data_IF_457005851448
#
_entry.id   IF_457005851448
#
_cell.length_a   1.000
_cell.length_b   1.000
_cell.length_c   1.000
_cell.angle_alpha   90.00
_cell.angle_beta   90.00
_cell.angle_gamma   90.00
#
_symmetry.space_group_name_H-M   'P 1'
#
loop_
_entity.id
_entity.type
_entity.pdbx_description
1 polymer ?
#
# COMPACT_ATOMS: atom_id res chain seq x y z
N UNK A 1 -46.10 -8.09 30.02
CA UNK A 1 -44.82 -8.73 30.52
C UNK A 1 -44.05 -9.26 28.94
N UNK A 2 -44.82 -10.40 28.18
CA UNK A 2 -44.49 -10.69 27.09
C UNK A 2 -44.28 -9.80 25.66
N UNK A 3 -45.27 -8.94 25.78
CA UNK A 3 -44.82 -8.09 24.49
C UNK A 3 -43.76 -7.20 24.70
N UNK A 4 -43.04 -6.78 25.84
CA UNK A 4 -42.23 -5.74 25.84
C UNK A 4 -40.49 -6.51 25.46
N UNK A 5 -40.48 -8.18 26.03
CA UNK A 5 -39.55 -8.54 25.72
C UNK A 5 -39.51 -8.85 23.90
N UNK A 6 -40.63 -9.23 23.42
CA UNK A 6 -40.73 -9.30 21.82
C UNK A 6 -40.47 -8.12 20.97
N UNK A 7 -41.02 -6.90 22.06
CA UNK A 7 -40.27 -5.52 21.33
C UNK A 7 -38.91 -5.06 21.04
N UNK A 8 -38.50 -5.69 22.48
CA UNK A 8 -36.99 -5.51 22.37
C UNK A 8 -35.87 -6.07 21.83
N UNK A 9 -36.37 -7.37 21.34
CA UNK A 9 -35.42 -8.44 20.73
C UNK A 9 -35.89 -8.13 19.20
N UNK A 10 -37.21 -7.57 18.69
CA UNK A 10 -37.25 -7.13 17.25
C UNK A 10 -36.24 -5.62 17.28
N UNK A 11 -36.29 -4.41 18.14
CA UNK A 11 -35.55 -3.50 18.26
C UNK A 11 -33.62 -3.95 18.28
N UNK A 12 -33.38 -4.98 18.71
CA UNK A 12 -31.86 -5.67 18.75
C UNK A 12 -31.73 -6.24 17.40
N UNK A 13 -32.47 -7.38 16.76
CA UNK A 13 -32.67 -7.43 15.45
C UNK A 13 -32.80 -6.15 14.23
N UNK A 14 -33.06 -5.59 14.50
CA UNK A 14 -32.94 -4.19 13.92
C UNK A 14 -31.90 -3.52 13.74
N UNK A 15 -31.07 -3.70 14.82
CA UNK A 15 -30.01 -2.86 15.56
C UNK A 15 -29.04 -3.76 14.72
N UNK A 16 -28.91 -4.26 14.59
CA UNK A 16 -28.17 -5.70 13.85
C UNK A 16 -28.06 -6.17 12.68
N UNK A 17 -29.34 -5.73 12.20
CA UNK A 17 -29.28 -5.58 10.77
C UNK A 17 -28.72 -4.40 9.78
N UNK A 18 -28.91 -3.08 10.89
CA UNK A 18 -28.51 -1.81 10.60
C UNK A 18 -27.17 -1.75 10.88
N UNK A 19 -26.56 -2.05 11.74
CA UNK A 19 -25.05 -2.41 11.93
C UNK A 19 -24.41 -3.23 10.57
N UNK A 20 -25.10 -4.20 10.37
CA UNK A 20 -24.50 -4.87 9.46
C UNK A 20 -24.53 -5.04 7.97
N UNK A 21 -25.66 -4.03 7.87
CA UNK A 21 -25.80 -2.92 6.22
C UNK A 21 -24.76 -1.86 6.26
N UNK A 22 -24.38 -1.09 7.36
CA UNK A 22 -23.58 -0.51 7.44
C UNK A 22 -22.22 -0.64 7.30
N UNK A 23 -21.77 -1.72 7.69
CA UNK A 23 -20.68 -2.38 7.90
C UNK A 23 -20.29 -2.49 5.99
N UNK A 24 -21.10 -3.31 5.66
CA UNK A 24 -20.91 -4.65 4.32
C UNK A 24 -21.17 -2.62 3.08
N UNK A 25 -21.91 -1.67 3.84
CA UNK A 25 -21.31 -0.46 3.19
C UNK A 25 -20.12 0.43 2.54
N UNK A 26 -19.21 0.16 4.58
CA UNK A 26 -18.08 0.77 4.51
C UNK A 26 -17.57 -0.41 3.57
N UNK A 27 -17.67 -1.63 3.39
CA UNK A 27 -16.62 -2.19 2.40
C UNK A 27 -16.83 -2.24 1.19
N UNK A 28 -17.72 -1.83 0.32
CA UNK A 28 -18.13 -1.29 -0.97
C UNK A 28 -17.11 -0.04 -1.55
N UNK A 29 -17.65 0.93 -0.32
CA UNK A 29 -16.44 2.17 -0.76
C UNK A 29 -15.25 2.24 -0.55
N UNK A 30 -14.63 1.26 0.12
CA UNK A 30 -12.91 0.86 0.78
C UNK A 30 -12.75 0.62 -0.81
N UNK A 31 -13.27 -0.22 -1.79
CA UNK A 31 -12.96 -0.90 -2.75
C UNK A 31 -13.31 -0.01 -3.20
N UNK A 32 -13.92 0.89 -3.67
CA UNK A 32 -13.83 1.77 -4.71
C UNK A 32 -12.92 2.74 -4.44
N UNK A 33 -12.54 3.44 -3.44
CA UNK A 33 -11.72 4.29 -3.11
C UNK A 33 -10.07 3.41 -3.74
N UNK A 34 -10.26 2.20 -3.12
CA UNK A 34 -8.79 1.85 -3.26
C UNK A 34 -8.59 1.36 -4.69
N UNK A 35 -9.38 1.09 -6.01
CA UNK A 35 -9.39 1.20 -6.96
C UNK A 35 -9.42 2.71 -7.84
N UNK A 36 -9.57 3.42 -7.03
CA UNK A 36 -9.36 4.84 -7.93
C UNK A 36 -8.66 5.39 -7.33
N UNK A 37 -7.17 5.11 -6.54
CA UNK A 37 -6.06 5.21 -6.05
C UNK A 37 -5.48 4.53 -6.61
N UNK A 38 -5.70 3.55 -7.32
CA UNK A 38 -4.50 2.85 -8.25
C UNK A 38 -4.33 3.57 -9.81
N UNK A 39 -5.77 3.85 -10.44
CA UNK A 39 -6.20 4.62 -11.35
C UNK A 39 -5.52 5.66 -11.27
N UNK A 40 -5.70 6.94 -10.11
CA UNK A 40 -5.15 7.96 -10.25
C UNK A 40 -3.13 7.88 -9.86
N UNK A 41 -2.88 6.96 -9.38
CA UNK A 41 -1.79 6.91 -9.32
C UNK A 41 -0.87 6.00 -10.42
N UNK A 42 -2.03 5.27 -11.39
CA UNK A 42 -1.14 5.48 -13.41
C UNK A 42 -1.06 6.16 -13.97
N UNK A 43 -2.31 7.23 -13.85
CA UNK A 43 -2.55 8.86 -14.15
C UNK A 43 -2.01 9.60 -13.96
N UNK A 44 -1.41 9.79 -12.67
CA UNK A 44 -0.44 10.33 -12.25
C UNK A 44 0.85 10.34 -13.13
N UNK A 45 1.21 9.22 -13.08
CA UNK A 45 2.72 8.49 -14.08
C UNK A 45 2.63 8.95 -15.34
N UNK A 46 1.22 8.85 -16.03
CA UNK A 46 1.27 9.17 -17.83
C UNK A 46 1.16 10.73 -17.76
N UNK A 47 0.67 11.32 -16.74
CA UNK A 47 0.46 12.91 -17.20
C UNK A 47 1.65 13.56 -16.79
N UNK A 48 3.01 12.84 -16.15
CA UNK A 48 4.09 13.52 -15.77
C UNK A 48 5.05 13.14 -17.03
N UNK A 49 4.62 12.00 -17.61
CA UNK A 49 5.59 11.52 -19.05
C UNK A 49 5.14 12.86 -20.15
N UNK A 50 4.31 13.23 -19.80
CA UNK A 50 3.59 14.16 -20.89
C UNK A 50 3.74 15.51 -20.73
N UNK A 51 3.95 16.08 -19.68
CA UNK A 51 4.01 17.39 -18.78
C UNK A 51 5.36 18.09 -18.41
N UNK A 52 6.57 16.97 -18.52
CA UNK A 52 7.55 17.75 -18.58
C UNK A 52 8.08 18.71 -19.64
N UNK A 53 8.93 19.61 -19.13
CA UNK A 53 9.58 20.69 -19.94
C UNK A 53 10.72 19.76 -21.26
N UNK A 54 10.19 20.09 -22.20
CA UNK A 54 11.60 19.86 -22.59
C UNK A 54 13.17 20.32 -22.82
N UNK A 55 14.03 19.76 -21.77
CA UNK A 55 15.20 20.43 -21.38
C UNK A 55 16.03 18.66 -21.59
N UNK A 56 16.59 17.79 -23.23
CA UNK A 56 17.06 16.82 -23.32
C UNK A 56 16.31 16.11 -22.77
N UNK A 57 15.00 15.50 -23.12
CA UNK A 57 14.78 14.42 -21.95
C UNK A 57 14.86 13.27 -21.66
N UNK A 58 15.48 12.71 -22.65
CA UNK A 58 16.37 11.29 -22.49
C UNK A 58 17.28 10.91 -21.44
N UNK A 59 18.09 12.49 -21.05
CA UNK A 59 19.01 12.57 -20.15
C UNK A 59 18.54 12.68 -18.39
N UNK A 60 17.35 13.45 -18.27
CA UNK A 60 16.53 13.55 -17.32
C UNK A 60 15.79 12.29 -17.32
N UNK A 61 15.33 11.17 -17.85
CA UNK A 61 14.27 10.54 -17.53
C UNK A 61 15.28 9.16 -17.42
N UNK A 62 16.54 9.01 -17.82
CA UNK A 62 18.03 7.75 -17.49
C UNK A 62 17.60 8.24 -16.21
N UNK A 63 18.21 9.49 -16.20
CA UNK A 63 18.70 10.06 -14.58
C UNK A 63 17.63 9.57 -13.69
N UNK A 64 16.23 10.23 -13.74
CA UNK A 64 15.44 9.42 -12.87
C UNK A 64 14.72 8.32 -12.84
N UNK A 65 15.12 7.30 -13.86
CA UNK A 65 14.82 6.00 -14.05
C UNK A 65 15.71 5.53 -13.23
N UNK A 66 17.39 5.65 -13.44
CA UNK A 66 18.14 5.25 -12.70
C UNK A 66 18.27 5.89 -11.04
N UNK A 67 18.04 6.64 -10.54
CA UNK A 67 17.43 6.76 -9.48
C UNK A 67 16.34 6.00 -8.21
N UNK A 68 15.44 5.99 -9.43
CA UNK A 68 14.24 4.97 -8.60
C UNK A 68 14.59 3.95 -8.71
N UNK A 69 15.46 3.17 -10.00
CA UNK A 69 15.73 1.53 -9.79
C UNK A 69 16.61 0.96 -8.62
N UNK A 70 17.56 2.17 -8.58
CA UNK A 70 18.44 2.52 -6.95
C UNK A 70 17.90 2.51 -5.68
N UNK A 71 17.03 3.20 -5.59
CA UNK A 71 15.83 3.47 -4.64
C UNK A 71 15.29 2.18 -4.21
N UNK A 72 14.58 1.57 -5.06
CA UNK A 72 13.83 0.68 -5.33
C UNK A 72 14.70 -0.80 -4.39
N UNK A 73 16.32 -1.02 -5.19
CA UNK A 73 16.96 -2.08 -4.94
C UNK A 73 17.81 -2.26 -3.36
N UNK A 74 17.49 -0.98 -2.66
CA UNK A 74 18.14 -0.48 -1.40
C UNK A 74 17.18 -1.07 -0.41
N UNK A 75 15.44 -0.33 -1.08
CA UNK A 75 14.27 -0.73 -0.27
C UNK A 75 14.24 -2.05 0.00
N UNK A 76 14.59 -3.11 -1.22
CA UNK A 76 13.75 -4.35 -1.67
C UNK A 76 15.25 -5.09 -0.60
N UNK A 77 16.41 -4.51 -0.50
CA UNK A 77 17.54 -5.43 0.38
C UNK A 77 17.17 -4.91 1.56
N UNK A 78 17.18 -3.86 1.98
CA UNK A 78 16.96 -3.22 3.57
C UNK A 78 15.17 -3.73 3.94
N UNK A 79 14.69 -4.64 3.16
CA UNK A 79 13.39 -5.06 4.09
C UNK A 79 13.44 -6.50 4.17
N UNK A 80 14.60 -6.97 3.94
CA UNK A 80 15.24 -8.08 4.54
C UNK A 80 15.83 -7.72 5.78
N UNK A 81 16.94 -7.13 6.11
CA UNK A 81 17.28 -6.75 7.72
C UNK A 81 16.64 -5.66 8.25
N UNK A 82 15.26 -4.95 8.26
CA UNK A 82 14.62 -4.03 8.75
C UNK A 82 15.04 -2.88 8.15
N UNK A 83 15.95 -2.58 7.77
CA UNK A 83 16.75 -1.18 7.10
C UNK A 83 16.22 0.09 6.00
N UNK A 84 15.26 -0.04 6.08
CA UNK A 84 14.29 0.84 4.97
C UNK A 84 13.67 1.82 5.49
N UNK A 85 14.43 2.56 6.47
CA UNK A 85 13.45 4.00 7.05
C UNK A 85 13.85 5.20 5.80
N UNK A 86 13.24 5.98 5.62
CA UNK A 86 13.59 6.74 5.27
C UNK A 86 15.14 7.72 5.22
N UNK A 87 15.49 7.97 6.50
CA UNK A 87 16.69 7.90 6.89
C UNK A 87 17.92 7.08 6.42
N UNK A 88 17.94 5.58 6.19
CA UNK A 88 18.65 4.78 5.76
C UNK A 88 18.79 4.53 4.50
N UNK A 89 17.30 4.76 3.70
CA UNK A 89 17.34 4.68 2.15
C UNK A 89 18.67 6.20 1.76
N UNK A 90 18.39 7.01 2.24
CA UNK A 90 18.94 8.73 1.77
C UNK A 90 20.08 8.59 2.50
N UNK A 91 21.08 7.67 3.41
CA UNK A 91 22.54 7.39 3.60
C UNK A 91 22.75 6.37 2.40
N UNK A 92 21.98 5.25 2.58
CA UNK A 92 22.57 4.89 1.37
C UNK A 92 22.99 5.37 0.04
N UNK A 93 22.21 6.48 -0.36
CA UNK A 93 22.14 7.17 -1.52
C UNK A 93 23.12 8.09 -1.11
N UNK A 94 23.82 8.24 -0.65
CA UNK A 94 24.82 9.29 -0.15
C UNK A 94 24.12 10.82 -0.33
N UNK A 95 22.92 10.87 0.19
CA UNK A 95 22.33 12.12 0.54
C UNK A 95 21.48 13.11 1.86
N UNK A 96 21.32 13.92 1.66
CA UNK A 96 20.22 14.24 2.94
C UNK A 96 18.59 13.31 2.71
N UNK A 97 18.16 13.77 3.98
CA UNK A 97 16.66 12.96 4.11
C UNK A 97 16.30 13.92 3.52
N UNK A 98 16.41 15.16 3.54
CA UNK A 98 16.00 16.67 3.15
C UNK A 98 16.01 16.29 1.25
N UNK A 99 16.35 16.18 0.53
CA UNK A 99 17.24 16.04 -0.62
C UNK A 99 16.38 14.68 -1.50
N UNK A 100 16.73 14.14 -0.39
CA UNK A 100 16.28 12.60 -0.84
C UNK A 100 14.48 12.69 -0.82
N UNK A 101 13.21 12.97 -0.22
CA UNK A 101 11.98 13.55 -0.23
C UNK A 101 11.73 14.20 -1.25
N UNK A 102 12.43 15.46 -1.58
CA UNK A 102 12.25 16.23 -2.37
C UNK A 102 12.20 15.47 -4.02
N UNK A 103 13.82 15.11 -3.99
CA UNK A 103 13.82 14.17 -5.28
C UNK A 103 12.97 13.35 -5.42
N UNK A 104 12.35 12.48 -4.48
CA UNK A 104 11.41 11.17 -5.41
C UNK A 104 10.27 11.78 -5.29
N UNK A 105 9.61 12.78 -4.40
CA UNK A 105 8.58 13.57 -4.66
C UNK A 105 8.26 14.46 -6.33
N UNK A 106 8.90 14.94 -6.49
CA UNK A 106 9.27 15.39 -8.11
C UNK A 106 9.12 14.19 -8.77
N UNK A 107 10.10 12.76 -8.51
CA UNK A 107 10.77 11.89 -9.03
C UNK A 107 8.91 10.85 -9.70
N UNK A 108 8.10 10.80 -8.39
CA UNK A 108 7.08 9.77 -8.30
C UNK A 108 5.75 10.41 -7.72
N UNK A 109 5.75 11.56 -7.53
CA UNK A 109 4.67 12.59 -6.82
C UNK A 109 3.87 12.16 -5.95
N UNK A 110 4.83 11.46 -5.29
CA UNK A 110 4.30 10.19 -3.84
C UNK A 110 5.46 10.90 -2.44
N UNK A 111 4.90 10.42 -1.60
CA UNK A 111 5.66 10.60 -0.16
C UNK A 111 6.34 9.54 0.06
N UNK A 112 7.91 9.61 0.14
CA UNK A 112 8.76 8.77 0.36
C UNK A 112 8.20 7.35 1.40
N UNK A 113 7.34 7.64 2.29
CA UNK A 113 6.98 6.67 3.17
C UNK A 113 5.56 6.04 2.51
N UNK A 114 4.66 6.81 1.82
CA UNK A 114 3.44 6.00 0.30
C UNK A 114 4.52 5.05 -0.50
N UNK A 115 5.62 5.40 -1.52
CA UNK A 115 6.42 4.79 -2.21
C UNK A 115 7.18 3.26 -1.23
N UNK A 116 7.66 3.70 0.30
CA UNK A 116 8.30 2.61 1.02
C UNK A 116 7.06 1.52 0.81
N UNK A 117 5.76 2.15 1.22
CA UNK A 117 4.80 1.33 1.27
C UNK A 117 4.47 0.57 0.28
N UNK A 118 4.39 1.05 -0.70
CA UNK A 118 3.99 0.63 -2.69
C UNK A 118 4.64 -0.39 -2.41
N UNK A 119 6.30 -0.75 -2.05
CA UNK A 119 7.41 -1.62 -2.74
C UNK A 119 6.94 -2.71 -1.53
N UNK A 120 6.80 -2.14 -0.54
CA UNK A 120 6.18 -3.29 0.46
C UNK A 120 4.99 -4.71 0.22
N UNK A 121 3.93 -3.42 -0.42
CA UNK A 121 3.03 -4.40 -1.09
C UNK A 121 2.91 -4.77 -1.84
N UNK A 122 3.75 -4.40 -2.83
CA UNK A 122 4.11 -4.79 -4.06
C UNK A 122 5.00 -6.57 -3.89
N UNK A 123 5.75 -6.30 -3.20
CA UNK A 123 6.49 -7.70 -2.39
C UNK A 123 5.60 -8.17 -2.07
N UNK A 124 4.91 -8.28 -0.73
CA UNK A 124 4.17 -9.16 -0.50
C UNK A 124 2.63 -9.70 -1.56
N UNK A 125 2.22 -9.02 -2.29
CA UNK A 125 1.48 -9.52 -3.41
C UNK A 125 2.30 -10.45 -4.16
N UNK A 126 3.03 -10.02 -4.43
CA UNK A 126 4.08 -11.26 -5.41
C UNK A 126 4.45 -12.90 -4.19
N UNK A 127 4.53 -12.57 -2.75
CA UNK A 127 4.97 -13.81 -2.20
C UNK A 127 3.68 -14.64 -1.62
N UNK A 128 2.44 -13.66 -1.50
CA UNK A 128 1.34 -13.76 -1.42
C UNK A 128 0.77 -15.39 -3.27
N UNK A 129 0.77 -14.69 -3.88
CA UNK A 129 0.83 -15.70 -5.25
C UNK A 129 1.85 -16.58 -5.20
N UNK A 130 3.05 -16.39 -5.35
CA UNK A 130 4.36 -17.80 -5.44
C UNK A 130 4.70 -18.81 -4.36
N UNK A 131 4.06 -17.91 -3.12
CA UNK A 131 4.52 -18.67 -1.95
C UNK A 131 3.39 -19.31 -1.18
N UNK A 132 2.74 -20.11 -1.57
CA UNK A 132 1.07 -20.21 -1.01
C UNK A 132 1.12 -21.01 0.25
N UNK A 133 2.72 -21.90 0.47
CA UNK A 133 2.76 -22.85 1.89
C UNK A 133 3.16 -21.86 2.68
N UNK A 134 3.51 -20.49 2.79
CA UNK A 134 3.68 -19.52 3.74
C UNK A 134 3.14 -18.41 4.64
N UNK A 135 3.15 -19.07 5.76
CA UNK A 135 2.28 -18.15 6.77
C UNK A 135 2.00 -16.60 6.24
N UNK A 136 0.20 -16.33 6.58
CA UNK A 136 0.51 -15.21 5.87
C UNK A 136 1.63 -13.92 6.95
N UNK A 137 1.45 -13.96 8.24
CA UNK A 137 1.96 -13.51 9.03
C UNK A 137 3.81 -13.65 8.72
N UNK A 138 4.44 -14.61 8.17
CA UNK A 138 5.59 -14.20 7.80
C UNK A 138 5.90 -13.82 6.26
N UNK A 139 4.70 -13.30 5.58
CA UNK A 139 4.52 -12.83 4.50
C UNK A 139 5.06 -11.62 5.13
N UNK A 140 3.84 -10.87 6.01
CA UNK A 140 4.21 -9.62 6.58
C UNK A 140 5.31 -9.42 6.80
N UNK A 141 6.03 -10.30 7.85
CA UNK A 141 7.80 -9.96 8.38
C UNK A 141 8.40 -9.72 7.61
N UNK A 142 8.20 -10.71 6.43
CA UNK A 142 9.38 -10.68 5.35
C UNK A 142 9.36 -9.14 4.39
N UNK A 143 8.05 -8.59 4.33
CA UNK A 143 7.98 -7.03 4.16
C UNK A 143 8.13 -6.13 4.79
N UNK A 144 8.64 -6.34 5.94
CA UNK A 144 9.09 -4.88 6.98
C UNK A 144 8.27 -4.62 7.96
N UNK A 145 7.63 -6.25 8.38
CA UNK A 145 6.19 -5.53 9.52
C UNK A 145 6.20 -5.67 10.64
N UNK A 146 6.18 -5.28 11.69
CA UNK A 146 6.94 -6.03 13.00
C UNK A 146 5.63 -7.20 13.66
N UNK A 147 4.31 -7.04 12.76
CA UNK A 147 3.15 -7.35 13.43
C UNK A 147 1.92 -7.75 12.38
N UNK A 148 1.69 -8.81 12.38
CA UNK A 148 0.59 -9.19 11.47
C UNK A 148 -0.66 -8.50 11.39
N UNK A 149 -0.96 -7.38 12.35
CA UNK A 149 -2.36 -6.80 11.92
C UNK A 149 -2.23 -5.70 11.41
N UNK A 150 -1.08 -5.61 11.84
CA UNK A 150 -0.23 -3.84 10.99
C UNK A 150 -0.15 -4.11 9.64
N UNK A 151 0.31 -5.07 9.12
CA UNK A 151 0.51 -6.05 7.56
C UNK A 151 -1.21 -6.30 7.11
N UNK A 152 -1.48 -6.34 7.92
CA UNK A 152 -3.34 -7.31 7.06
C UNK A 152 -4.16 -5.66 7.03
N UNK A 153 -4.14 -4.71 7.95
CA UNK A 153 -4.48 -3.31 7.75
C UNK A 153 -3.72 -2.56 6.94
N UNK A 154 -2.81 -2.55 6.44
CA UNK A 154 -1.83 -1.68 5.31
C UNK A 154 -2.64 -2.41 4.04
N UNK A 155 -2.43 -3.60 4.18
CA UNK A 155 -2.43 -4.92 2.68
C UNK A 155 -3.91 -4.20 2.40
N UNK A 156 -5.17 -4.68 3.10
CA UNK A 156 -6.27 -4.22 2.89
C UNK A 156 -6.45 -2.52 2.65
N UNK A 157 -5.95 -1.67 3.04
CA UNK A 157 -6.01 -0.40 2.78
C UNK A 157 -5.72 -0.27 1.43
N UNK A 158 -4.59 -1.03 0.79
CA UNK A 158 -3.65 -0.88 -0.93
C UNK A 158 -4.11 -1.43 -1.79
N UNK A 159 -4.90 -3.04 -1.28
CA UNK A 159 -5.53 -3.74 -2.43
C UNK A 159 -6.70 -4.09 -1.90
N UNK A 160 -7.88 -3.59 -1.64
CA UNK A 160 -9.15 -3.51 -0.76
C UNK A 160 -9.53 -4.62 -0.26
N UNK A 161 -8.47 -5.91 -0.23
CA UNK A 161 -9.52 -7.53 0.32
C UNK A 161 -7.54 -7.53 1.18
N UNK A 162 -8.43 -8.47 2.34
CA UNK A 162 -7.05 -9.15 3.25
C UNK A 162 -5.99 -9.89 2.27
N UNK A 163 -5.06 -10.23 2.52
CA UNK A 163 -3.78 -10.94 2.61
C UNK A 163 -4.73 -12.26 1.82
N UNK A 164 -5.23 -12.64 2.71
CA UNK A 164 -5.45 -14.17 2.81
C UNK A 164 -6.64 -14.52 1.61
N UNK A 165 -7.44 -13.75 1.69
CA UNK A 165 -8.59 -13.23 -0.12
C UNK A 165 -7.63 -13.51 -0.85
N UNK A 166 -6.80 -12.49 -0.83
CA UNK A 166 -5.70 -11.97 -2.17
C UNK A 166 -5.39 -13.50 -2.89
N UNK A 167 -4.55 -13.86 -1.90
CA UNK A 167 -4.40 -15.32 -2.02
C UNK A 167 -5.47 -16.51 -2.76
N UNK A 168 -6.50 -16.69 -2.40
CA UNK A 168 -7.22 -17.20 -2.53
C UNK A 168 -8.06 -17.02 -3.85
N UNK A 169 -7.69 -15.91 -4.14
CA UNK A 169 -8.94 -15.62 -5.44
C UNK A 169 -7.66 -15.12 -6.75
N UNK A 170 -6.64 -15.74 -6.29
CA UNK A 170 -5.80 -15.74 -7.64
C UNK A 170 -5.60 -16.96 -8.25
#
# INVERSE_FOLDING_TARGET
MMFYWVLIILLFVLLLLGAGWLMHHKEDHQEEVAALRREIFLLQDKIRILTAPQENPRKEVADTDSFLATVHSIIDEGLADGDFSVEAVSAKMHMSAQTFRRRLLGATGTSPKDYILGIQMEKAAGLLLHETAMPVQEVGRRCGFDDASSFAHSFRRFYGCSPSSYRDGA
#
